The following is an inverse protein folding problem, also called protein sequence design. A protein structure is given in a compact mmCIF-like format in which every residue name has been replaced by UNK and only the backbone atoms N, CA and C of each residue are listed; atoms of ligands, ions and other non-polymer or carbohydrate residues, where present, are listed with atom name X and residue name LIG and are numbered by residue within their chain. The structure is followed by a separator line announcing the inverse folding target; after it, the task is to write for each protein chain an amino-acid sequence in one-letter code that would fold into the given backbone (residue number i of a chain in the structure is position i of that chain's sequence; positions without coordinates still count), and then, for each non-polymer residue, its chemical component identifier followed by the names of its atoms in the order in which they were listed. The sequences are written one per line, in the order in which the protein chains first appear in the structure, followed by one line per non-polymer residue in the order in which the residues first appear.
data_IF_826817998248
#
_entry.id   IF_826817998248
#
_cell.length_a   1.000
_cell.length_b   1.000
_cell.length_c   1.000
_cell.angle_alpha   90.00
_cell.angle_beta   90.00
_cell.angle_gamma   90.00
#
_symmetry.space_group_name_H-M   'P 1'
#
loop_
_entity.id
_entity.type
_entity.pdbx_description
1 polymer ?
#
# COMPACT_ATOMS: atom_id res chain seq x y z
N UNK A 1 -0.17 -19.83 -6.83
CA UNK A 1 -0.90 -18.46 -6.52
C UNK A 1 -0.54 -17.82 -8.18
N UNK A 2 -1.97 -17.20 -8.47
CA UNK A 2 -2.62 -17.02 -9.90
C UNK A 2 -1.52 -16.59 -10.85
N UNK A 3 -1.14 -16.67 -11.97
CA UNK A 3 -0.33 -15.29 -12.35
C UNK A 3 -1.49 -14.87 -13.47
N UNK A 4 -1.04 -13.74 -13.76
CA UNK A 4 -2.25 -12.46 -14.42
C UNK A 4 -1.35 -12.71 -15.97
N UNK A 5 -1.75 -12.68 -16.38
CA UNK A 5 -1.43 -12.37 -18.23
C UNK A 5 -2.08 -11.40 -18.60
N UNK A 6 -0.62 -10.25 -18.67
CA UNK A 6 -1.26 -8.68 -18.84
C UNK A 6 -1.45 -8.95 -20.61
N UNK A 7 -1.10 -9.86 -21.44
CA UNK A 7 -1.17 -9.48 -22.84
C UNK A 7 -3.02 -9.65 -22.94
N UNK A 8 -3.60 -10.25 -22.05
CA UNK A 8 -5.22 -10.32 -22.28
C UNK A 8 -5.40 -9.06 -21.70
N UNK A 9 -5.04 -8.95 -21.18
CA UNK A 9 -5.06 -6.97 -20.20
C UNK A 9 -4.78 -5.73 -20.91
N UNK A 10 -5.81 -5.08 -21.34
CA UNK A 10 -5.90 -3.76 -22.23
C UNK A 10 -5.99 -2.65 -21.36
N UNK A 11 -4.55 -2.71 -20.38
CA UNK A 11 -4.23 -1.72 -19.52
C UNK A 11 -4.41 -0.43 -20.20
N UNK A 12 -4.18 0.20 -20.75
CA UNK A 12 -4.69 1.65 -21.75
C UNK A 12 -6.01 1.84 -21.65
N UNK A 13 -6.62 0.87 -21.99
CA UNK A 13 -8.22 0.94 -22.17
C UNK A 13 -8.99 0.54 -20.97
N UNK A 14 -8.50 0.20 -19.63
CA UNK A 14 -8.89 0.21 -18.49
C UNK A 14 -8.53 1.46 -18.02
N UNK A 15 -7.52 2.05 -18.15
CA UNK A 15 -7.38 3.39 -17.39
C UNK A 15 -7.55 4.57 -18.07
N UNK A 16 -8.09 4.54 -19.43
CA UNK A 16 -8.89 5.80 -19.71
C UNK A 16 -10.19 5.26 -19.50
N UNK A 17 -11.14 4.13 -18.99
CA UNK A 17 -12.14 4.29 -18.30
C UNK A 17 -11.95 4.65 -16.95
N UNK A 18 -11.27 5.18 -16.09
CA UNK A 18 -11.01 5.40 -15.13
C UNK A 18 -10.68 4.13 -14.16
N UNK A 19 -10.54 3.02 -14.57
CA UNK A 19 -10.29 1.67 -13.81
C UNK A 19 -8.71 1.61 -13.79
N UNK A 20 -7.90 2.46 -12.11
CA UNK A 20 -6.76 2.85 -12.00
C UNK A 20 -6.60 2.34 -10.36
N UNK A 21 -5.56 1.88 -10.18
CA UNK A 21 -5.21 1.77 -8.56
C UNK A 21 -4.48 2.73 -8.03
N UNK A 22 -5.03 3.24 -6.72
CA UNK A 22 -3.89 3.96 -6.11
C UNK A 22 -3.74 5.48 -6.34
N UNK A 23 -3.94 6.54 -5.19
CA UNK A 23 -3.55 7.68 -4.55
C UNK A 23 -2.76 8.36 -5.62
N UNK A 24 -1.83 9.15 -5.12
CA UNK A 24 -1.33 10.04 -5.74
C UNK A 24 -0.84 9.88 -7.31
N UNK A 25 -0.30 8.52 -7.56
CA UNK A 25 0.10 7.59 -9.14
C UNK A 25 -0.86 8.35 -9.85
N UNK A 26 -2.57 8.00 -9.52
CA UNK A 26 -3.43 8.12 -10.36
C UNK A 26 -3.39 10.03 -11.07
N UNK A 27 -2.63 10.71 -10.34
CA UNK A 27 -2.73 12.37 -10.45
C UNK A 27 -1.61 12.21 -11.29
N UNK A 28 -0.41 11.84 -11.94
CA UNK A 28 0.58 11.57 -13.07
C UNK A 28 -0.05 11.02 -14.02
N UNK A 29 -0.96 10.09 -14.04
CA UNK A 29 -2.10 10.09 -15.34
C UNK A 29 -0.24 8.17 -15.98
N UNK A 30 0.21 7.78 -14.67
CA UNK A 30 0.90 6.52 -14.92
C UNK A 30 0.01 5.67 -15.29
N UNK A 31 0.26 4.67 -16.66
CA UNK A 31 0.08 3.59 -16.45
C UNK A 31 0.19 2.59 -15.65
N UNK A 32 -0.85 1.94 -15.00
CA UNK A 32 -1.00 1.07 -13.86
C UNK A 32 -1.63 -0.33 -14.12
N UNK A 33 -0.48 -1.37 -13.12
CA UNK A 33 -1.10 -2.93 -13.42
C UNK A 33 -0.98 -3.37 -11.94
N UNK A 34 -1.85 -4.35 -11.62
CA UNK A 34 -2.25 -4.95 -10.50
C UNK A 34 -0.89 -5.85 -10.35
N UNK A 35 -0.57 -6.36 -9.64
CA UNK A 35 0.69 -7.47 -9.22
C UNK A 35 0.22 -8.32 -7.72
N UNK A 36 0.07 -9.03 -7.72
CA UNK A 36 0.22 -10.43 -6.71
C UNK A 36 1.42 -10.82 -6.18
N UNK A 37 1.90 -10.29 -4.95
CA UNK A 37 3.16 -10.87 -4.76
C UNK A 37 3.41 -12.61 -3.75
N UNK A 38 1.89 -11.96 -2.36
CA UNK A 38 1.53 -13.20 -1.61
C UNK A 38 -0.42 -13.29 -1.77
N UNK A 39 -0.34 -14.33 -1.21
CA UNK A 39 -2.33 -14.69 -0.71
C UNK A 39 -2.37 -15.03 0.43
N UNK A 40 -3.55 -14.72 1.30
CA UNK A 40 -3.61 -15.28 2.33
C UNK A 40 -3.44 -14.43 3.78
N UNK A 41 -4.29 -14.53 4.57
CA UNK A 41 -4.20 -13.54 5.52
C UNK A 41 -4.78 -14.15 6.89
N UNK A 42 -4.01 -14.52 8.31
CA UNK A 42 -4.30 -15.38 9.01
C UNK A 42 -5.14 -14.72 10.22
N UNK A 43 -4.99 -13.48 9.58
CA UNK A 43 -6.02 -12.65 10.91
C UNK A 43 -7.94 -13.19 10.28
N UNK A 44 -8.14 -12.18 11.96
CA UNK A 44 -9.65 -12.68 11.82
C UNK A 44 -10.78 -12.04 11.79
N UNK A 45 -10.23 -10.44 11.31
CA UNK A 45 -11.18 -9.50 11.10
C UNK A 45 -12.41 -9.85 10.59
N UNK A 46 -13.61 -9.76 11.09
CA UNK A 46 -14.83 -10.25 10.56
C UNK A 46 -15.80 -9.69 9.40
N UNK A 47 -14.97 -8.47 9.21
CA UNK A 47 -15.52 -7.30 8.39
C UNK A 47 -14.55 -7.83 6.74
N UNK A 48 -13.54 -8.86 6.77
CA UNK A 48 -12.51 -8.52 6.03
C UNK A 48 -13.13 -9.90 4.97
N UNK A 49 -13.42 -9.66 3.71
CA UNK A 49 -13.41 -11.10 2.61
C UNK A 49 -12.03 -12.09 2.30
N UNK A 50 -11.13 -11.15 3.01
CA UNK A 50 -9.70 -11.95 1.98
C UNK A 50 -9.42 -13.30 2.62
N UNK A 51 -9.41 -13.65 4.10
CA UNK A 51 -9.36 -15.23 4.37
C UNK A 51 -10.61 -16.08 3.99
N UNK A 52 -11.72 -15.56 2.96
CA UNK A 52 -12.79 -16.60 2.65
C UNK A 52 -12.31 -16.49 0.90
N UNK A 53 -11.96 -15.50 0.36
CA UNK A 53 -11.25 -15.45 -0.99
C UNK A 53 -9.89 -16.04 -1.24
N UNK A 54 -8.96 -15.83 -0.50
CA UNK A 54 -7.67 -16.15 -0.35
C UNK A 54 -7.42 -17.29 0.81
N UNK A 55 -7.99 -17.78 1.26
CA UNK A 55 -7.43 -18.61 2.49
C UNK A 55 -6.60 -17.64 3.83
N UNK A 56 -6.57 -18.90 4.61
CA UNK A 56 -5.87 -18.24 6.00
C UNK A 56 -3.97 -18.45 5.41
N UNK A 57 -3.51 -19.65 4.97
CA UNK A 57 -2.31 -19.61 4.98
C UNK A 57 -1.31 -18.55 3.58
N UNK A 58 -0.43 -18.34 4.28
CA UNK A 58 0.38 -16.98 3.49
C UNK A 58 1.44 -17.52 2.63
N UNK A 59 0.71 -17.62 1.00
CA UNK A 59 1.72 -18.12 0.01
C UNK A 59 2.11 -16.92 -0.19
N UNK A 60 3.30 -17.33 -1.36
CA UNK A 60 4.14 -16.60 -1.63
C UNK A 60 4.77 -16.47 -3.23
N UNK A 61 4.64 -16.06 -4.24
CA UNK A 61 5.62 -15.82 -5.07
C UNK A 61 6.99 -15.76 -4.95
N UNK A 62 8.02 -16.44 -5.88
CA UNK A 62 9.70 -16.19 -5.44
C UNK A 62 9.94 -14.77 -5.71
N UNK A 63 10.96 -14.34 -5.26
CA UNK A 63 11.42 -12.96 -5.80
C UNK A 63 11.79 -12.72 -7.33
N UNK A 64 12.49 -13.89 -7.76
CA UNK A 64 12.73 -13.95 -9.08
C UNK A 64 11.36 -13.92 -10.07
N UNK A 65 10.16 -14.29 -9.49
CA UNK A 65 8.85 -14.15 -9.98
C UNK A 65 8.41 -12.70 -10.29
N UNK A 66 8.47 -12.04 -9.05
CA UNK A 66 8.22 -10.68 -8.68
C UNK A 66 9.22 -9.67 -9.65
N UNK A 67 10.22 -9.59 -9.68
CA UNK A 67 11.27 -9.43 -10.34
C UNK A 67 11.17 -9.21 -11.93
N UNK A 68 11.01 -10.69 -12.39
CA UNK A 68 10.77 -10.82 -13.82
C UNK A 68 9.01 -10.20 -14.39
N UNK A 69 8.60 -10.02 -13.54
CA UNK A 69 7.00 -9.67 -13.48
C UNK A 69 6.77 -8.28 -13.77
N UNK A 70 7.46 -7.67 -13.19
CA UNK A 70 8.29 -6.24 -12.80
C UNK A 70 8.70 -5.33 -14.08
N UNK A 71 10.24 -6.35 -14.38
CA UNK A 71 10.61 -5.83 -15.60
C UNK A 71 9.55 -6.08 -16.89
N UNK A 72 8.96 -6.99 -16.94
CA UNK A 72 7.85 -6.69 -17.95
C UNK A 72 6.97 -6.25 -18.17
N UNK A 73 6.02 -5.69 -17.13
CA UNK A 73 5.47 -4.70 -16.74
C UNK A 73 6.45 -3.31 -17.18
N UNK A 74 6.93 -3.19 -16.61
CA UNK A 74 8.01 -1.89 -17.29
C UNK A 74 8.44 -1.64 -18.52
N UNK A 75 8.73 -2.70 -19.12
CA UNK A 75 9.91 -2.81 -20.36
C UNK A 75 9.05 -2.87 -21.84
N UNK A 76 7.74 -3.78 -21.40
CA UNK A 76 6.97 -4.89 -22.66
C UNK A 76 5.00 -3.46 -22.53
N UNK A 77 5.04 -3.20 -21.19
CA UNK A 77 3.59 -2.83 -21.31
C UNK A 77 3.91 -1.34 -20.78
N UNK A 78 5.01 -0.84 -20.89
CA UNK A 78 4.77 0.94 -20.67
C UNK A 78 4.65 0.79 -19.07
N UNK A 79 4.08 0.07 -17.99
CA UNK A 79 3.75 0.49 -17.22
C UNK A 79 4.34 1.26 -15.92
N UNK A 80 4.18 1.85 -15.09
CA UNK A 80 4.93 2.94 -14.66
C UNK A 80 4.34 3.16 -12.81
N UNK A 81 3.06 2.54 -12.50
CA UNK A 81 2.38 2.02 -10.92
C UNK A 81 2.51 0.59 -10.95
N UNK A 82 2.87 -0.12 -10.06
CA UNK A 82 2.33 -1.09 -9.38
C UNK A 82 1.93 -1.51 -8.20
N UNK A 83 0.44 -1.71 -8.82
CA UNK A 83 -0.34 -1.68 -7.39
C UNK A 83 -0.06 -2.86 -6.97
N UNK A 84 0.33 -3.37 -5.45
CA UNK A 84 0.66 -4.99 -5.25
C UNK A 84 -0.90 -5.24 -4.12
N UNK A 85 -1.59 -6.19 -5.08
CA UNK A 85 -3.07 -6.40 -4.52
C UNK A 85 -3.20 -7.55 -3.46
N UNK A 86 -1.88 -7.42 -2.71
CA UNK A 86 -1.85 -8.51 -1.59
C UNK A 86 -3.10 -8.30 -0.66
N UNK A 87 -3.53 -9.19 0.06
CA UNK A 87 -4.29 -9.05 1.26
C UNK A 87 -3.39 -8.67 2.13
N UNK A 88 -2.47 -8.60 2.74
CA UNK A 88 -1.61 -7.82 3.20
C UNK A 88 -0.16 -7.99 3.25
N UNK A 89 0.65 -7.45 2.31
CA UNK A 89 1.84 -6.96 1.57
C UNK A 89 2.95 -7.26 2.95
N UNK A 90 2.35 -6.74 3.95
CA UNK A 90 3.28 -6.50 5.47
C UNK A 90 3.26 -7.40 6.05
N UNK A 91 2.34 -8.76 6.17
CA UNK A 91 2.28 -9.97 6.83
C UNK A 91 3.45 -10.55 7.35
N UNK A 92 4.29 -10.55 6.57
CA UNK A 92 5.68 -11.12 6.53
C UNK A 92 6.64 -10.33 6.02
N UNK A 93 7.05 -9.65 7.12
CA UNK A 93 8.02 -8.26 7.27
C UNK A 93 9.30 -8.44 6.49
N UNK A 94 9.90 -9.69 7.35
CA UNK A 94 11.29 -9.94 6.69
C UNK A 94 10.92 -10.95 5.27
N UNK A 95 10.08 -11.02 4.72
CA UNK A 95 9.99 -11.27 3.15
C UNK A 95 9.68 -10.01 2.42
N UNK A 96 8.37 -8.86 3.18
CA UNK A 96 8.25 -7.59 2.00
C UNK A 96 9.26 -7.02 2.18
N UNK A 97 10.47 -6.57 3.18
CA UNK A 97 11.92 -5.80 3.07
C UNK A 97 12.99 -7.30 1.98
N UNK A 98 12.77 -8.22 1.85
CA UNK A 98 13.61 -8.85 0.76
C UNK A 98 12.97 -8.39 -1.05
N UNK A 99 11.77 -8.18 -1.02
CA UNK A 99 10.93 -7.93 -2.46
C UNK A 99 11.33 -6.38 -2.25
N UNK A 100 10.92 -5.33 -1.37
CA UNK A 100 11.51 -4.05 -1.78
C UNK A 100 12.61 -3.59 -2.24
N UNK A 101 13.92 -4.31 -1.31
CA UNK A 101 15.18 -4.36 -2.22
C UNK A 101 15.36 -5.29 -2.91
N UNK A 102 14.85 -6.25 -3.82
CA UNK A 102 14.80 -6.98 -4.98
C UNK A 102 14.26 -5.49 -6.02
N UNK A 103 13.30 -4.98 -5.28
CA UNK A 103 12.77 -3.64 -6.38
C UNK A 103 13.68 -3.03 -6.67
N UNK A 104 14.36 -2.47 -5.52
CA UNK A 104 15.07 -1.10 -5.63
C UNK A 104 16.36 -1.26 -6.37
N UNK A 105 16.51 -2.53 -6.76
CA UNK A 105 18.03 -3.00 -7.28
C UNK A 105 17.43 -3.13 -8.58
N UNK A 106 16.69 -3.21 -9.47
CA UNK A 106 16.12 -3.21 -10.52
C UNK A 106 16.36 -1.60 -10.89
N UNK A 107 16.44 -0.84 -10.47
CA UNK A 107 16.99 1.01 -10.47
C UNK A 107 15.91 1.08 -11.87
N UNK A 108 14.81 1.24 -11.83
CA UNK A 108 13.68 1.53 -12.90
C UNK A 108 13.39 2.66 -12.70
N UNK A 109 13.88 4.04 -13.42
CA UNK A 109 13.54 5.18 -13.09
C UNK A 109 11.83 5.91 -13.63
N UNK A 110 11.49 6.23 -12.60
CA UNK A 110 10.00 6.62 -12.58
C UNK A 110 8.98 5.60 -11.97
N UNK A 111 9.40 4.51 -12.21
CA UNK A 111 8.55 3.33 -11.34
C UNK A 111 8.05 3.91 -10.38
N UNK A 112 6.97 3.64 -9.88
CA UNK A 112 5.81 3.79 -8.38
C UNK A 112 5.54 2.53 -8.12
N UNK A 113 5.81 2.23 -6.75
CA UNK A 113 4.62 0.69 -6.23
C UNK A 113 3.99 1.44 -5.12
N UNK A 114 2.81 0.99 -4.71
CA UNK A 114 1.96 0.93 -3.74
C UNK A 114 1.42 -0.06 -3.54
N UNK A 115 0.84 -0.28 -2.17
CA UNK A 115 -0.13 -1.05 -1.99
C UNK A 115 -1.50 -0.19 -1.49
N UNK A 116 -2.33 -0.69 -2.27
CA UNK A 116 -3.78 0.63 -2.36
C UNK A 116 -4.89 -0.61 -1.17
N UNK A 117 -4.63 -1.35 -0.95
CA UNK A 117 -5.87 -1.99 0.00
C UNK A 117 -4.98 -1.22 1.48
N UNK A 118 -3.93 -1.25 1.89
CA UNK A 118 -3.44 -0.71 3.01
C UNK A 118 -2.63 -1.82 3.46
N UNK A 119 -1.78 -1.13 4.48
CA UNK A 119 -0.74 -1.92 5.37
C UNK A 119 -1.44 -1.89 6.98
N UNK A 120 -0.88 -3.10 7.31
CA UNK A 120 -1.43 -3.80 8.86
C UNK A 120 -0.19 -2.67 9.61
N UNK A 121 -0.27 -1.66 10.68
CA UNK A 121 0.32 -0.68 10.97
C UNK A 121 0.75 -1.84 11.71
N UNK A 122 0.99 -2.84 12.48
CA UNK A 122 1.92 -3.75 13.56
C UNK A 122 2.63 -3.91 12.93
N UNK A 123 3.04 -4.06 11.39
CA UNK A 123 3.47 -5.34 11.19
C UNK A 123 4.73 -3.87 9.84
N UNK A 124 4.63 -2.29 10.18
CA UNK A 124 5.65 -2.05 10.04
C UNK A 124 6.70 -1.62 10.78
N UNK A 125 8.02 -1.37 10.66
CA UNK A 125 9.24 -1.09 11.02
C UNK A 125 10.11 -0.09 10.20
N UNK A 126 10.86 -0.05 11.01
CA UNK A 126 11.82 1.42 10.57
C UNK A 126 12.30 1.09 8.98
N UNK A 127 13.10 -0.12 9.34
CA UNK A 127 14.04 -0.47 8.19
C UNK A 127 13.25 -0.78 6.86
N UNK A 128 11.62 -1.48 6.86
CA UNK A 128 10.73 -2.19 6.13
C UNK A 128 10.23 -0.44 5.56
N UNK A 129 10.07 0.59 5.94
CA UNK A 129 9.54 2.24 5.67
C UNK A 129 10.52 2.69 4.67
N UNK A 130 11.73 2.43 5.52
CA UNK A 130 12.71 2.62 4.36
C UNK A 130 12.98 2.09 2.86
N UNK A 131 13.23 1.12 3.22
CA UNK A 131 13.01 0.08 1.64
C UNK A 131 11.75 0.04 1.14
N UNK A 132 10.48 0.40 1.66
CA UNK A 132 9.59 1.04 1.05
C UNK A 132 9.72 2.18 -0.17
N UNK A 133 10.35 3.24 0.78
CA UNK A 133 10.67 4.28 -0.06
C UNK A 133 11.93 4.08 -1.11
N UNK A 134 12.65 3.23 -1.10
CA UNK A 134 13.79 3.15 -2.05
C UNK A 134 12.73 2.53 -3.11
N UNK A 135 12.62 1.37 -2.69
CA UNK A 135 11.42 0.77 -3.77
C UNK A 135 10.67 1.24 -4.48
N UNK A 136 10.30 2.63 -4.52
CA UNK A 136 9.32 3.29 -5.12
C UNK A 136 8.59 3.70 -5.02
N UNK A 137 8.11 3.22 -3.43
CA UNK A 137 6.65 3.81 -2.67
C UNK A 137 6.92 5.62 -2.44
N UNK A 138 5.80 6.56 -2.76
CA UNK A 138 5.64 7.66 -2.01
C UNK A 138 4.43 7.87 -1.28
N UNK A 139 3.39 7.14 -1.30
CA UNK A 139 2.25 7.09 0.02
C UNK A 139 2.51 5.85 -0.07
N UNK A 140 2.02 5.51 1.68
CA UNK A 140 1.58 4.67 2.33
C UNK A 140 0.17 4.61 2.43
N UNK A 141 -0.70 3.57 2.63
CA UNK A 141 -1.96 3.51 2.50
C UNK A 141 -2.39 3.01 4.03
N UNK A 142 -2.71 3.54 5.09
CA UNK A 142 -2.65 2.85 6.56
C UNK A 142 -4.51 2.87 6.61
N UNK A 143 -4.38 1.30 7.26
CA UNK A 143 -5.60 0.85 7.71
C UNK A 143 -5.77 0.70 8.80
N UNK A 144 -6.34 1.91 9.65
CA UNK A 144 -7.06 1.37 11.71
C UNK A 144 -7.81 0.86 11.64
N UNK A 145 -8.85 1.45 9.93
CA UNK A 145 -9.98 1.32 10.30
C UNK A 145 -10.67 1.88 11.61
N UNK A 146 -10.76 1.83 12.89
CA UNK A 146 -11.26 2.89 13.32
C UNK A 146 -10.41 3.29 14.41
N UNK A 147 -10.72 4.13 15.29
CA UNK A 147 -10.13 5.40 16.60
C UNK A 147 -10.92 4.89 17.91
N UNK A 148 -11.53 4.30 17.87
CA UNK A 148 -12.66 3.52 18.81
C UNK A 148 -12.01 2.62 19.55
N UNK A 149 -11.31 2.06 20.00
CA UNK A 149 -11.04 0.76 21.11
C UNK A 149 -12.52 -0.60 21.08
N UNK A 150 -13.44 0.32 21.54
CA UNK A 150 -14.64 -0.60 21.15
C UNK A 150 -15.54 -1.30 19.55
N UNK A 151 -14.94 -0.14 18.93
CA UNK A 151 -15.41 -0.10 17.47
C UNK A 151 -14.39 -1.77 16.92
N UNK A 152 -12.83 -1.47 17.33
CA UNK A 152 -11.79 -2.11 16.92
C UNK A 152 -12.10 -4.05 17.79
N UNK A 153 -12.47 -3.56 18.66
CA UNK A 153 -13.02 -4.98 19.19
C UNK A 153 -14.22 -5.93 18.37
N UNK A 154 -15.54 -5.45 18.42
CA UNK A 154 -16.17 -5.11 17.61
C UNK A 154 -15.95 -5.96 16.45
N UNK A 155 -14.65 -4.98 15.48
CA UNK A 155 -14.40 -6.14 14.55
C UNK A 155 -13.39 -7.12 14.08
N UNK A 156 -13.32 -7.11 15.07
CA UNK A 156 -11.78 -8.33 15.77
C UNK A 156 -10.78 -7.74 15.26
N UNK A 157 -10.71 -6.99 14.90
CA UNK A 157 -9.32 -5.76 14.94
C UNK A 157 -8.38 -5.75 15.70
N UNK A 158 -6.97 -6.66 15.55
CA UNK A 158 -6.29 -6.13 16.62
C UNK A 158 -5.34 -5.37 16.54
N UNK A 159 -5.45 -4.23 16.46
CA UNK A 159 -4.70 -2.62 17.00
C UNK A 159 -4.81 -1.88 18.00
N UNK A 160 -3.39 -2.04 18.52
CA UNK A 160 -3.12 -1.00 19.60
C UNK A 160 -2.98 0.59 19.22
N UNK A 161 -4.22 0.99 19.41
CA UNK A 161 -4.22 2.31 18.85
C UNK A 161 -2.80 3.30 19.62
N UNK A 162 -1.74 3.03 20.48
CA UNK A 162 -1.37 3.83 20.55
C UNK A 162 0.06 3.52 19.63
N UNK A 163 0.09 2.06 19.00
CA UNK A 163 1.40 2.12 17.62
C UNK A 163 0.98 3.53 16.66
N UNK A 164 -0.35 4.11 16.60
CA UNK A 164 -0.32 4.73 15.24
C UNK A 164 0.42 6.22 15.37
N UNK A 165 0.81 6.31 16.27
CA UNK A 165 1.41 7.86 16.12
C UNK A 165 3.56 7.68 16.01
N UNK A 166 3.27 6.20 16.84
CA UNK A 166 4.76 5.99 16.06
C UNK A 166 4.75 5.25 15.02
N UNK A 167 3.96 4.43 14.16
CA UNK A 167 3.75 4.57 12.93
C UNK A 167 3.86 5.91 11.99
N UNK A 168 3.33 6.81 12.02
CA UNK A 168 3.19 7.72 11.52
C UNK A 168 4.23 8.23 11.48
N UNK A 169 4.91 8.45 12.83
CA UNK A 169 6.66 9.38 12.90
C UNK A 169 7.40 8.27 11.89
N UNK A 170 7.09 6.79 11.98
CA UNK A 170 8.02 6.41 11.27
C UNK A 170 7.80 6.55 9.92
N UNK A 171 6.74 6.91 8.85
CA UNK A 171 6.44 6.94 7.57
C UNK A 171 7.05 8.39 7.72
N UNK A 172 6.87 9.54 8.30
CA UNK A 172 7.39 10.60 7.95
C UNK A 172 9.22 10.49 8.16
N UNK A 173 9.43 9.99 8.74
CA UNK A 173 11.25 9.80 9.18
C UNK A 173 11.45 9.10 7.75
N UNK A 174 11.11 8.52 7.05
CA UNK A 174 11.23 7.32 5.57
C UNK A 174 10.74 8.15 4.45
N UNK A 175 10.38 9.40 4.81
CA UNK A 175 9.99 10.71 3.19
C UNK A 175 9.73 9.64 2.72
N UNK A 176 8.02 9.35 3.36
CA UNK A 176 6.83 8.77 3.19
C UNK A 176 5.53 9.77 3.44
N UNK A 177 4.92 10.00 2.25
CA UNK A 177 3.24 10.33 2.88
C UNK A 177 2.22 9.27 3.36
N UNK A 178 1.39 9.34 3.86
CA UNK A 178 0.36 8.90 4.14
C UNK A 178 -1.23 8.86 3.49
N UNK A 179 -1.89 8.12 3.98
CA UNK A 179 -3.62 8.12 3.62
C UNK A 179 -4.15 7.15 4.36
N UNK A 180 -5.41 7.50 5.06
CA UNK A 180 -6.02 6.03 5.47
C UNK A 180 -7.04 5.76 4.16
N UNK A 181 -6.74 4.30 4.47
CA UNK A 181 -8.14 3.75 3.68
C UNK A 181 -9.29 4.15 3.65
N UNK A 182 -10.13 4.38 2.63
CA UNK A 182 -11.61 5.04 2.78
C UNK A 182 -12.12 3.92 2.74
N UNK A 183 -12.92 3.49 4.16
CA UNK A 183 -14.22 2.78 4.20
C UNK A 183 -15.04 2.82 5.53
N UNK A 184 -15.91 3.22 6.02
CA UNK A 184 -17.34 3.25 6.96
C UNK A 184 -16.81 3.64 8.09
N UNK A 185 -17.62 4.79 8.30
CA UNK A 185 -17.02 5.53 9.71
C UNK A 185 -15.78 6.07 10.05
N UNK A 186 -14.81 5.84 9.16
CA UNK A 186 -13.20 7.43 9.67
C UNK A 186 -13.86 8.75 9.33
N UNK A 187 -14.77 9.25 10.28
CA UNK A 187 -15.23 10.63 10.14
C UNK A 187 -13.78 11.30 11.08
N UNK A 188 -13.19 12.04 10.30
CA UNK A 188 -12.44 13.24 11.30
C UNK A 188 -10.77 12.61 11.84
N UNK A 189 -9.91 12.20 10.82
CA UNK A 189 -8.41 11.97 11.42
C UNK A 189 -7.18 12.36 10.64
N UNK A 190 -7.42 12.58 9.21
CA UNK A 190 -6.26 13.01 8.40
C UNK A 190 -6.53 14.27 7.44
N UNK A 191 -7.50 15.32 8.03
CA UNK A 191 -7.68 16.18 7.24
C UNK A 191 -5.91 17.72 7.60
N UNK A 192 -6.16 17.42 9.09
CA UNK A 192 -5.33 18.83 9.68
C UNK A 192 -3.92 18.26 10.44
N UNK A 193 -2.84 17.76 9.54
CA UNK A 193 -1.52 17.90 9.78
C UNK A 193 -0.65 19.30 8.88
N UNK A 194 -1.36 20.41 8.66
CA UNK A 194 -0.75 21.77 8.78
C UNK A 194 -0.67 22.17 9.79
N UNK A 195 0.54 22.75 10.31
CA UNK A 195 0.52 23.34 11.13
C UNK A 195 -0.54 25.00 11.01
N UNK A 196 -0.91 25.71 12.00
CA UNK A 196 -2.01 26.64 11.56
C UNK A 196 -1.29 27.66 11.18
N UNK A 197 -1.41 28.09 9.83
CA UNK A 197 -1.34 29.13 9.22
C UNK A 197 -1.17 30.43 9.84
N UNK A 198 -0.54 31.31 10.43
CA UNK A 198 -0.50 32.59 11.76
C UNK A 198 -1.79 32.91 10.60
N UNK A 199 -2.49 34.03 11.22
CA UNK A 199 -3.77 34.73 11.20
C UNK A 199 -2.96 35.93 9.77
N UNK A 200 -3.73 36.45 8.92
CA UNK A 200 -3.05 37.42 7.91
C UNK A 200 -3.03 38.29 9.09
N UNK A 201 -2.06 39.10 8.79
CA UNK A 201 -1.97 40.26 9.92
C UNK A 201 -2.42 41.58 9.44
N UNK A 202 -3.26 41.60 9.88
CA UNK A 202 -4.09 42.95 9.58
C UNK A 202 -3.34 44.19 9.80
N UNK A 203 -2.96 44.59 8.34
CA UNK A 203 -2.42 45.81 8.44
C UNK A 203 -3.58 46.95 9.22
N UNK A 204 -2.85 47.62 10.11
CA UNK A 204 -2.88 48.74 10.75
C UNK A 204 -2.39 49.87 9.82
#
# INVERSE_FOLDING_TARGET
LGVIDYDLLQLATYQSRGYSYGGKAIRDNKLTAPLVTTRGCPYKCNFCSAPMMNGRQLRRHSVGYIREQILRLYHEHAVRHIAFVDDNFTLNTKWAKTVCQAIAELALPGLVVGTPNGIRLSRLDRELAYLMRQAGWRELVIAPESGSPRTLLEMDKDLDLALVPRVVEMIHNADLTMKQQPRFGAVGWISEAHPPSPPPGGCA
#
